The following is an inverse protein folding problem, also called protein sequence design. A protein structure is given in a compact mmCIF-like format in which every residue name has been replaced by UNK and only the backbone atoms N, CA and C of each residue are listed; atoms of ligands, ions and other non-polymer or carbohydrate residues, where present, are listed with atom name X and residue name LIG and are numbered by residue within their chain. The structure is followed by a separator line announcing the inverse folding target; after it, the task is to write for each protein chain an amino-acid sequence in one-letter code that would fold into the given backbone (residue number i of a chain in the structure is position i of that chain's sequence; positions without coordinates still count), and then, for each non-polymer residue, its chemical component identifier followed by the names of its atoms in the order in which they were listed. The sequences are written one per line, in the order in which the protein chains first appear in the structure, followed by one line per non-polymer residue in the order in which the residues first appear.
data_IF_622710184809
#
_entry.id   IF_622710184809
#
_cell.length_a   1.000
_cell.length_b   1.000
_cell.length_c   1.000
_cell.angle_alpha   90.00
_cell.angle_beta   90.00
_cell.angle_gamma   90.00
#
_symmetry.space_group_name_H-M   'P 1'
#
loop_
_entity.id
_entity.type
_entity.pdbx_description
1 polymer ?
#
# COMPACT_ATOMS: atom_id res chain seq x y z
N UNK A 1 38.01 -5.98 17.80
CA UNK A 1 37.02 -5.01 17.99
C UNK A 1 36.12 -5.70 17.37
N UNK A 2 34.64 -6.40 18.17
CA UNK A 2 33.42 -6.72 17.27
C UNK A 2 33.08 -6.01 17.10
N UNK A 3 32.07 -5.72 15.97
CA UNK A 3 30.92 -4.51 16.05
C UNK A 3 29.92 -5.37 16.70
N UNK A 4 29.22 -4.45 17.48
CA UNK A 4 27.93 -5.18 18.76
C UNK A 4 27.51 -5.82 17.73
N UNK A 5 26.69 -6.81 18.05
CA UNK A 5 25.88 -7.51 16.99
C UNK A 5 24.49 -7.24 16.23
N UNK A 6 24.34 -5.82 16.72
CA UNK A 6 23.25 -5.14 15.57
C UNK A 6 24.23 -4.78 15.12
N UNK A 7 24.81 -3.99 15.07
CA UNK A 7 26.15 -3.36 14.23
C UNK A 7 26.54 -3.95 12.62
N UNK A 8 27.02 -5.38 13.26
CA UNK A 8 27.47 -6.11 12.23
C UNK A 8 26.37 -6.98 10.85
N UNK A 9 24.74 -6.39 11.41
CA UNK A 9 23.42 -7.18 10.96
C UNK A 9 23.35 -6.21 10.05
N UNK A 10 22.68 -4.92 10.28
CA UNK A 10 22.29 -3.52 9.62
C UNK A 10 23.00 -3.76 8.06
N UNK A 11 21.94 -3.59 7.87
CA UNK A 11 21.97 -3.65 6.00
C UNK A 11 20.94 -2.86 4.90
N UNK A 12 20.96 -2.10 3.72
CA UNK A 12 20.41 -2.03 3.22
C UNK A 12 19.55 -1.20 3.60
N UNK A 13 17.86 -1.67 3.72
CA UNK A 13 16.52 -0.49 4.19
C UNK A 13 16.98 -0.40 5.74
N UNK A 14 17.38 -1.52 6.54
CA UNK A 14 17.58 -1.85 8.08
C UNK A 14 18.23 -0.95 8.44
N UNK A 15 19.43 -0.67 7.76
CA UNK A 15 20.92 0.36 8.13
C UNK A 15 20.23 1.61 7.53
N UNK A 16 19.94 1.87 6.46
CA UNK A 16 18.78 3.62 6.10
C UNK A 16 17.75 4.03 7.35
N UNK A 17 16.41 2.84 7.62
CA UNK A 17 15.98 2.98 8.87
C UNK A 17 17.03 2.97 9.92
N UNK A 18 18.00 2.79 10.60
CA UNK A 18 18.28 2.63 11.91
C UNK A 18 18.71 3.83 12.06
N UNK A 19 19.81 4.49 10.89
CA UNK A 19 20.20 6.29 10.35
C UNK A 19 19.39 7.12 11.18
N UNK A 20 18.32 6.85 10.67
CA UNK A 20 16.77 7.88 10.44
C UNK A 20 16.45 7.85 12.31
N UNK A 21 16.54 7.00 13.01
CA UNK A 21 16.02 7.09 15.00
C UNK A 21 17.42 7.79 15.40
N UNK A 22 16.36 8.37 16.32
CA UNK A 22 17.28 9.14 17.19
C UNK A 22 18.20 7.89 18.52
N UNK A 23 19.14 8.77 19.27
CA UNK A 23 20.36 8.07 19.69
C UNK A 23 19.23 6.94 21.04
N UNK A 24 18.45 7.67 21.20
CA UNK A 24 17.50 6.96 22.46
C UNK A 24 16.74 5.83 21.91
N UNK A 25 16.38 5.63 20.78
CA UNK A 25 15.92 4.81 20.03
C UNK A 25 17.03 3.81 19.75
N UNK A 26 18.09 4.35 19.10
CA UNK A 26 19.30 3.11 18.28
C UNK A 26 19.59 2.60 19.23
N UNK A 27 19.91 2.85 20.27
CA UNK A 27 20.35 2.51 21.90
C UNK A 27 19.29 1.61 22.24
N UNK A 28 18.17 1.83 22.59
CA UNK A 28 17.22 0.98 23.03
C UNK A 28 17.28 -0.32 22.21
N UNK A 29 17.60 -0.29 20.78
CA UNK A 29 17.26 -1.59 19.90
C UNK A 29 18.75 -2.30 20.21
N UNK A 30 19.69 -1.06 20.76
CA UNK A 30 21.04 -2.06 20.57
C UNK A 30 21.00 -2.77 21.97
N UNK A 31 21.02 -2.05 23.05
CA UNK A 31 20.67 -3.39 24.64
C UNK A 31 19.79 -3.79 23.91
N UNK A 32 18.76 -4.43 23.56
CA UNK A 32 17.52 -5.68 22.93
C UNK A 32 18.68 -6.59 22.40
N UNK A 33 19.39 -6.51 21.24
CA UNK A 33 20.57 -7.41 21.46
C UNK A 33 21.62 -7.86 21.82
N UNK A 34 22.55 -6.77 22.46
CA UNK A 34 23.21 -6.92 23.60
C UNK A 34 23.14 -7.88 24.95
N UNK A 35 21.11 -7.95 25.00
CA UNK A 35 20.75 -8.83 25.95
C UNK A 35 20.25 -9.88 25.66
N UNK A 36 20.47 -10.15 24.27
CA UNK A 36 20.20 -11.26 23.95
C UNK A 36 18.61 -11.64 23.47
N UNK A 37 18.00 -11.00 23.80
CA UNK A 37 16.59 -11.14 23.71
C UNK A 37 15.85 -10.96 22.35
N UNK A 38 16.68 -10.39 21.19
CA UNK A 38 16.52 -10.26 20.22
C UNK A 38 17.95 -10.20 19.11
N UNK A 39 17.74 -10.88 18.19
CA UNK A 39 19.04 -11.17 17.07
C UNK A 39 19.26 -9.26 16.14
N UNK A 40 20.74 -8.91 16.04
CA UNK A 40 20.91 -7.85 15.12
C UNK A 40 20.10 -8.15 13.85
N UNK A 41 19.84 -9.36 13.09
CA UNK A 41 18.83 -9.78 11.76
C UNK A 41 17.76 -9.87 11.75
N UNK A 42 17.15 -10.07 13.06
CA UNK A 42 15.62 -9.47 12.62
C UNK A 42 15.12 -8.00 13.64
N UNK A 43 16.13 -7.44 14.14
CA UNK A 43 16.04 -5.89 14.63
C UNK A 43 16.30 -5.39 12.52
N UNK A 44 17.11 -5.68 11.90
CA UNK A 44 17.30 -5.60 10.25
C UNK A 44 16.06 -5.70 9.64
N UNK A 45 15.66 -6.81 9.70
CA UNK A 45 14.33 -7.14 9.23
C UNK A 45 13.27 -6.34 9.61
N UNK A 46 12.94 -6.24 10.60
CA UNK A 46 11.57 -5.34 11.49
C UNK A 46 11.76 -3.80 10.75
N UNK A 47 12.98 -3.62 10.81
CA UNK A 47 13.42 -2.14 10.31
C UNK A 47 13.54 -1.85 8.91
N UNK A 48 13.86 -2.87 8.02
CA UNK A 48 13.23 -2.96 6.59
C UNK A 48 12.10 -2.85 6.44
N UNK A 49 11.34 -3.94 7.37
CA UNK A 49 9.41 -3.38 6.85
C UNK A 49 9.36 -2.42 7.58
N UNK A 50 9.89 -1.61 8.23
CA UNK A 50 8.79 -0.70 8.83
C UNK A 50 8.96 0.59 7.37
N UNK A 51 10.22 0.84 7.22
CA UNK A 51 10.71 1.59 6.18
C UNK A 51 9.87 1.29 4.96
N UNK A 52 9.70 -0.04 4.23
CA UNK A 52 8.97 -0.40 3.78
C UNK A 52 7.48 0.29 3.65
N UNK A 53 7.42 -0.19 4.55
CA UNK A 53 6.03 0.62 5.28
C UNK A 53 5.72 2.14 5.11
N UNK A 54 6.50 2.82 5.57
CA UNK A 54 6.91 3.77 5.16
C UNK A 54 6.16 4.77 4.11
N UNK A 55 6.97 4.01 2.97
CA UNK A 55 7.13 4.10 1.40
C UNK A 55 5.72 3.93 1.25
N UNK A 56 5.07 2.80 1.13
CA UNK A 56 4.08 2.29 0.86
C UNK A 56 2.66 3.17 1.18
N UNK A 57 2.48 3.66 2.88
CA UNK A 57 2.02 4.64 3.14
C UNK A 57 1.62 5.99 2.26
N UNK A 58 3.19 6.81 2.45
CA UNK A 58 3.68 7.80 1.57
C UNK A 58 2.64 7.58 -0.30
N UNK A 59 3.05 6.83 -1.02
CA UNK A 59 2.31 6.40 -2.13
C UNK A 59 1.05 6.38 -2.15
N UNK A 60 0.20 5.85 -1.42
CA UNK A 60 -0.78 5.64 -1.02
C UNK A 60 -1.35 7.53 -0.59
N UNK A 61 -0.66 7.83 0.06
CA UNK A 61 -1.31 9.35 0.36
C UNK A 61 -1.34 10.34 -0.50
N UNK A 62 0.18 9.57 -1.42
CA UNK A 62 0.56 10.76 -3.00
C UNK A 62 -0.14 10.41 -3.77
N UNK A 63 -0.85 9.36 -3.94
CA UNK A 63 -2.06 8.88 -4.88
C UNK A 63 -3.62 8.98 -4.53
N UNK A 64 -3.85 9.81 -3.32
CA UNK A 64 -4.96 10.26 -2.92
C UNK A 64 -4.55 11.53 -3.30
N UNK A 65 -3.77 12.63 -2.48
CA UNK A 65 -3.57 13.88 -3.45
C UNK A 65 -3.61 13.82 -4.77
N UNK A 66 -2.60 13.38 -5.14
CA UNK A 66 -2.83 13.77 -7.02
C UNK A 66 -4.22 13.38 -7.62
N UNK A 67 -5.07 12.38 -6.91
CA UNK A 67 -6.43 12.12 -7.33
C UNK A 67 -7.29 13.06 -7.05
N UNK A 68 -7.45 13.72 -5.95
CA UNK A 68 -7.73 14.79 -5.30
C UNK A 68 -7.72 16.27 -6.29
N UNK A 69 -6.57 16.68 -6.38
CA UNK A 69 -6.15 17.94 -6.51
C UNK A 69 -6.29 17.81 -8.44
N UNK A 70 -6.29 16.44 -9.13
CA UNK A 70 -6.36 16.26 -10.17
C UNK A 70 -7.63 15.52 -11.07
N UNK A 71 -8.99 15.53 -10.12
CA UNK A 71 -10.26 14.92 -10.38
C UNK A 71 -10.43 15.11 -11.86
N UNK A 72 -10.09 16.01 -12.68
CA UNK A 72 -10.31 16.48 -13.74
C UNK A 72 -9.92 15.36 -14.89
N UNK A 73 -8.80 15.23 -14.59
CA UNK A 73 -8.11 14.53 -15.91
C UNK A 73 -8.56 13.40 -15.94
N UNK A 74 -9.53 12.49 -14.92
CA UNK A 74 -9.99 10.90 -15.24
C UNK A 74 -11.03 11.12 -15.62
N UNK A 75 -11.27 11.98 -16.39
CA UNK A 75 -12.97 12.15 -17.34
C UNK A 75 -12.54 13.24 -18.38
N UNK A 76 -11.43 13.53 -18.74
CA UNK A 76 -11.17 14.37 -20.24
C UNK A 76 -10.18 13.20 -21.56
N UNK A 77 -10.92 12.72 -21.94
CA UNK A 77 -10.33 11.88 -23.56
C UNK A 77 -9.62 13.17 -23.88
N UNK A 78 -9.19 14.14 -23.79
CA UNK A 78 -8.25 14.60 -24.41
C UNK A 78 -7.13 14.38 -23.35
N UNK A 79 -6.65 14.42 -22.31
CA UNK A 79 -5.36 13.53 -21.58
C UNK A 79 -4.26 12.95 -21.85
N UNK A 80 -3.58 13.73 -21.78
CA UNK A 80 -2.18 13.14 -22.45
C UNK A 80 -1.20 12.62 -21.54
N UNK A 81 -0.31 11.72 -21.94
CA UNK A 81 0.71 10.89 -20.56
C UNK A 81 1.26 12.54 -20.10
N UNK A 82 1.60 13.34 -20.87
CA UNK A 82 2.31 14.18 -20.43
C UNK A 82 1.81 15.76 -19.59
N UNK A 83 0.26 15.50 -19.38
CA UNK A 83 -0.74 16.18 -18.42
C UNK A 83 -0.75 15.38 -17.17
N UNK A 84 -0.82 14.22 -16.82
CA UNK A 84 -0.72 12.83 -15.88
C UNK A 84 0.49 12.99 -15.10
N UNK A 85 1.76 13.07 -15.87
CA UNK A 85 3.24 13.51 -15.43
C UNK A 85 3.61 15.17 -14.91
N UNK A 86 3.19 16.16 -15.32
CA UNK A 86 3.24 17.29 -14.94
C UNK A 86 2.19 17.26 -13.34
N UNK A 87 1.03 16.82 -13.60
CA UNK A 87 0.31 17.20 -12.39
C UNK A 87 0.88 16.06 -10.79
N UNK A 88 1.63 14.57 -11.52
CA UNK A 88 3.16 14.01 -10.75
C UNK A 88 3.59 14.95 -10.02
N UNK A 89 4.27 15.67 -11.03
CA UNK A 89 5.44 16.64 -10.61
C UNK A 89 4.77 17.92 -9.96
N UNK A 90 3.77 18.37 -9.92
CA UNK A 90 3.04 19.50 -8.83
C UNK A 90 2.64 18.70 -7.45
N UNK A 91 1.78 17.49 -7.59
CA UNK A 91 1.94 16.48 -6.50
C UNK A 91 2.82 16.89 -5.72
N UNK A 92 3.98 16.21 -5.62
CA UNK A 92 5.27 15.88 -5.40
C UNK A 92 5.96 17.12 -5.04
N UNK A 93 5.96 18.26 -5.88
CA UNK A 93 6.14 19.72 -5.12
C UNK A 93 5.79 20.10 -4.18
N UNK A 94 4.42 19.42 -4.00
CA UNK A 94 3.61 19.91 -3.00
C UNK A 94 3.81 19.39 -1.74
N UNK A 95 3.78 17.84 -1.79
CA UNK A 95 4.29 17.03 -1.03
C UNK A 95 5.43 17.40 -0.24
N UNK A 96 6.53 17.95 -0.76
CA UNK A 96 7.58 17.77 -0.52
C UNK A 96 7.91 19.08 0.39
N UNK A 97 7.34 20.36 -0.25
CA UNK A 97 7.01 21.76 0.98
C UNK A 97 6.17 21.15 1.63
N UNK A 98 4.98 20.33 1.87
CA UNK A 98 4.54 19.81 3.19
C UNK A 98 5.49 19.15 4.34
N UNK A 99 5.89 18.25 3.79
CA UNK A 99 7.23 17.60 4.52
C UNK A 99 8.29 18.92 4.69
N UNK A 100 8.77 19.93 4.57
CA UNK A 100 9.51 20.67 4.84
C UNK A 100 8.80 21.61 6.25
N UNK A 101 7.56 21.92 6.09
CA UNK A 101 6.60 22.33 6.93
C UNK A 101 6.61 21.38 8.42
N UNK A 102 6.31 20.27 8.60
CA UNK A 102 6.17 19.15 9.38
C UNK A 102 7.18 19.23 10.24
N UNK A 103 8.69 19.45 9.65
CA UNK A 103 10.29 19.30 9.69
C UNK A 103 10.56 21.00 10.15
N UNK A 104 9.90 22.07 10.11
CA UNK A 104 9.93 23.18 10.94
C UNK A 104 9.39 23.29 12.44
N UNK A 105 10.20 24.18 12.90
CA UNK A 105 9.50 24.58 14.23
C UNK A 105 8.13 25.11 14.44
N UNK A 106 6.85 24.87 14.13
CA UNK A 106 6.19 25.16 14.29
C UNK A 106 4.84 24.64 15.33
N UNK A 107 4.02 24.97 15.62
CA UNK A 107 3.21 25.17 16.48
C UNK A 107 2.65 23.72 16.85
N UNK A 108 1.82 22.90 17.83
CA UNK A 108 1.32 21.50 17.33
C UNK A 108 0.19 21.16 16.37
N UNK A 109 -0.93 22.53 16.89
CA UNK A 109 -2.25 22.60 15.52
C UNK A 109 -1.32 22.43 14.17
N UNK A 110 -0.35 23.45 13.98
CA UNK A 110 -0.11 23.80 12.04
C UNK A 110 0.88 22.45 11.75
N UNK A 111 1.53 21.71 12.94
CA UNK A 111 2.15 20.07 12.58
C UNK A 111 1.07 19.23 12.33
N UNK A 112 -0.23 19.20 12.46
CA UNK A 112 -1.06 18.72 12.90
C UNK A 112 -2.05 18.71 11.87
N UNK A 113 -2.01 19.84 11.28
CA UNK A 113 -2.75 20.44 10.04
C UNK A 113 -2.03 19.94 9.02
N UNK A 114 -0.91 20.47 8.85
CA UNK A 114 0.35 19.77 7.72
C UNK A 114 0.13 18.23 7.72
N UNK A 115 0.40 17.59 8.88
CA UNK A 115 -0.03 16.30 8.95
C UNK A 115 -1.27 15.40 7.95
N UNK A 116 -2.87 16.11 8.55
CA UNK A 116 -3.66 15.64 7.79
C UNK A 116 -3.52 16.08 6.00
N UNK A 117 -3.53 17.00 5.53
CA UNK A 117 -2.76 17.34 4.23
C UNK A 117 -1.94 15.91 3.16
N UNK A 118 -1.02 15.99 4.54
CA UNK A 118 -0.21 15.13 3.81
C UNK A 118 -0.82 13.71 3.74
N UNK A 119 -1.80 13.37 4.50
CA UNK A 119 -2.27 11.88 4.42
C UNK A 119 -3.54 12.15 3.07
N UNK A 120 -3.78 12.98 3.01
CA UNK A 120 -4.30 13.54 1.79
C UNK A 120 -6.07 12.50 2.26
N UNK A 121 -6.88 12.82 2.93
CA UNK A 121 -8.26 11.70 3.62
C UNK A 121 -8.97 12.16 3.01
N UNK A 122 -9.42 13.83 2.90
CA UNK A 122 -10.25 14.24 1.99
C UNK A 122 -10.91 13.57 0.74
N UNK A 123 -12.03 13.22 0.24
CA UNK A 123 -12.01 12.62 -1.18
C UNK A 123 -13.07 13.57 -1.72
N UNK A 124 -12.66 13.82 -3.14
CA UNK A 124 -12.95 14.92 -3.82
C UNK A 124 -14.34 14.55 -4.47
N UNK A 125 -15.28 15.48 -4.21
CA UNK A 125 -16.94 15.15 -4.44
C UNK A 125 -16.69 14.95 -6.30
N UNK A 126 -15.89 15.08 -7.22
CA UNK A 126 -16.01 14.50 -8.43
C UNK A 126 -15.88 12.86 -8.59
N UNK A 127 -14.82 12.67 -7.17
CA UNK A 127 -14.92 10.90 -7.26
C UNK A 127 -15.66 10.39 -6.72
N UNK A 128 -16.45 11.27 -5.69
CA UNK A 128 -17.49 10.93 -4.65
C UNK A 128 -18.62 10.25 -6.04
N UNK A 129 -18.86 11.28 -7.20
CA UNK A 129 -20.34 10.84 -7.50
C UNK A 129 -19.69 9.20 -8.54
N UNK A 130 -18.70 8.49 -8.60
CA UNK A 130 -17.98 7.47 -9.12
C UNK A 130 -17.79 6.44 -8.27
N UNK A 131 -19.12 6.42 -7.33
CA UNK A 131 -18.72 5.23 -6.31
C UNK A 131 -18.19 3.78 -6.60
N UNK A 132 -18.40 3.26 -7.88
CA UNK A 132 -17.77 2.13 -8.58
C UNK A 132 -16.49 2.22 -9.13
N UNK A 133 -15.52 3.52 -9.34
CA UNK A 133 -13.98 3.15 -9.74
C UNK A 133 -13.76 2.50 -10.60
N UNK A 134 -14.73 2.47 -11.75
CA UNK A 134 -14.72 1.40 -12.99
C UNK A 134 -15.26 2.00 -14.25
N UNK A 135 -15.68 4.13 -13.69
CA UNK A 135 -16.45 4.63 -14.79
C UNK A 135 -15.06 5.83 -15.16
N UNK A 136 -13.82 5.78 -14.10
CA UNK A 136 -12.70 6.49 -14.50
C UNK A 136 -12.55 6.34 -16.06
N UNK A 137 -12.12 6.83 -16.65
CA UNK A 137 -11.24 6.56 -18.04
C UNK A 137 -10.05 6.50 -18.05
N UNK A 138 -8.94 7.01 -17.04
CA UNK A 138 -7.60 6.96 -17.13
C UNK A 138 -7.38 6.27 -15.26
N UNK A 139 -6.51 5.25 -15.22
CA UNK A 139 -5.86 4.90 -14.11
C UNK A 139 -4.12 5.03 -14.44
N UNK A 140 -3.58 6.10 -13.96
CA UNK A 140 -1.74 6.44 -14.11
C UNK A 140 -1.40 5.25 -13.59
N UNK A 141 -0.34 4.15 -14.28
CA UNK A 141 0.09 3.39 -14.31
C UNK A 141 1.66 3.74 -13.56
N UNK A 142 1.77 4.67 -13.08
CA UNK A 142 2.88 4.73 -12.18
C UNK A 142 2.43 5.07 -10.99
N UNK A 143 1.31 4.79 -10.44
CA UNK A 143 0.60 4.42 -9.30
C UNK A 143 0.67 2.88 -8.89
N UNK A 144 0.66 1.88 -10.02
CA UNK A 144 0.15 0.67 -9.95
C UNK A 144 1.10 -0.53 -8.76
N UNK A 145 0.06 -1.38 -8.11
CA UNK A 145 0.84 -1.78 -7.04
C UNK A 145 1.48 -3.44 -7.98
N UNK A 146 2.95 -3.28 -7.91
CA UNK A 146 3.99 -4.20 -8.03
C UNK A 146 4.34 -4.96 -7.00
N UNK A 147 4.10 -6.49 -7.24
CA UNK A 147 4.16 -7.29 -6.38
C UNK A 147 6.03 -7.43 -5.80
N UNK A 148 6.26 -7.35 -7.32
CA UNK A 148 7.70 -8.11 -7.68
C UNK A 148 8.64 -6.62 -6.95
N UNK A 149 8.42 -5.35 -6.99
CA UNK A 149 9.28 -4.16 -6.60
C UNK A 149 9.63 -4.41 -4.82
N UNK A 150 10.75 -4.99 -4.88
CA UNK A 150 11.01 -5.48 -3.69
C UNK A 150 11.09 -4.09 -2.76
N UNK A 151 11.60 -2.91 -3.26
CA UNK A 151 11.60 -1.50 -2.68
C UNK A 151 10.30 -1.25 -1.33
N UNK A 152 9.33 -1.86 -1.96
CA UNK A 152 7.54 -1.64 -1.38
C UNK A 152 7.55 -2.66 -0.77
N UNK A 153 7.71 -4.07 -1.03
CA UNK A 153 6.81 -5.23 -0.56
C UNK A 153 8.01 -5.84 0.58
N UNK A 154 6.86 -6.67 1.30
CA UNK A 154 8.11 -7.12 2.60
C UNK A 154 7.81 -7.99 2.32
N UNK A 155 8.52 -9.56 2.86
CA UNK A 155 8.60 -10.77 3.26
C UNK A 155 7.89 -11.31 4.49
N UNK A 156 7.40 -12.39 4.80
CA UNK A 156 6.64 -12.65 6.04
C UNK A 156 7.80 -12.60 7.12
N UNK A 157 8.77 -13.06 7.10
CA UNK A 157 9.95 -12.94 8.05
C UNK A 157 10.10 -11.35 8.28
N UNK A 158 9.98 -10.50 7.86
CA UNK A 158 9.85 -9.22 7.75
C UNK A 158 8.84 -8.62 8.55
N UNK A 159 7.76 -9.61 8.49
CA UNK A 159 6.76 -9.15 9.16
C UNK A 159 6.64 -9.51 10.76
N UNK A 160 7.29 -10.79 10.86
CA UNK A 160 7.31 -11.32 11.79
C UNK A 160 8.32 -10.68 13.07
N UNK A 161 9.14 -10.46 12.30
CA UNK A 161 10.12 -9.41 13.26
C UNK A 161 10.01 -7.90 13.65
N UNK A 162 8.58 -7.39 12.96
CA UNK A 162 8.34 -6.59 13.60
C UNK A 162 7.33 -6.25 15.01
N UNK A 163 6.48 -7.96 14.99
CA UNK A 163 5.72 -8.25 16.11
C UNK A 163 6.59 -8.75 16.73
N UNK A 164 7.84 -8.61 16.84
CA UNK A 164 8.73 -9.55 17.57
C UNK A 164 9.49 -8.26 18.47
N UNK A 165 9.66 -6.99 17.51
CA UNK A 165 10.07 -5.66 18.57
C UNK A 165 9.15 -5.20 19.03
N UNK A 166 7.58 -5.16 18.30
CA UNK A 166 6.36 -5.08 19.17
C UNK A 166 6.38 -5.67 20.72
N UNK A 167 6.62 -6.72 20.48
CA UNK A 167 6.47 -7.87 21.73
C UNK A 167 7.60 -7.58 22.99
N UNK A 168 8.47 -6.78 22.77
CA UNK A 168 9.92 -6.25 23.51
C UNK A 168 9.73 -5.05 23.84
N UNK A 169 8.65 -4.47 23.20
CA UNK A 169 7.93 -2.82 24.10
C UNK A 169 8.62 -2.07 23.09
N UNK A 170 9.44 -2.73 21.73
CA UNK A 170 9.78 -1.02 21.38
C UNK A 170 8.40 -0.21 20.83
N UNK A 171 8.70 1.09 20.90
CA UNK A 171 7.58 2.41 20.39
C UNK A 171 7.54 2.11 18.78
N UNK A 172 6.83 1.53 18.19
CA UNK A 172 6.96 1.52 16.76
C UNK A 172 6.24 2.16 16.29
N UNK A 173 5.34 3.44 16.69
CA UNK A 173 4.67 4.50 16.47
C UNK A 173 5.66 5.97 16.50
N UNK A 174 7.04 5.88 17.57
CA UNK A 174 7.97 6.45 17.57
C UNK A 174 9.08 6.21 16.14
N UNK A 175 9.17 4.97 15.34
CA UNK A 175 9.61 4.82 14.48
C UNK A 175 9.41 5.23 13.63
N UNK A 176 8.31 4.82 13.28
CA UNK A 176 7.50 5.37 12.17
C UNK A 176 7.26 6.82 11.85
N UNK A 177 7.19 7.56 12.99
CA UNK A 177 7.26 8.66 12.95
C UNK A 177 8.67 8.88 11.88
N UNK A 178 10.24 8.96 12.94
CA UNK A 178 11.34 9.01 12.76
C UNK A 178 11.42 8.40 10.95
N UNK A 179 10.57 7.38 10.54
CA UNK A 179 10.65 7.11 9.16
C UNK A 179 9.99 7.70 8.19
N UNK A 180 9.08 8.85 8.82
CA UNK A 180 8.31 9.59 7.75
C UNK A 180 8.96 10.30 6.32
N UNK A 181 9.91 11.44 7.03
CA UNK A 181 10.66 12.35 5.90
C UNK A 181 11.63 10.99 4.80
N UNK A 182 11.84 9.59 5.33
CA UNK A 182 12.58 9.20 4.47
C UNK A 182 11.97 8.36 3.29
N UNK A 183 10.53 7.79 4.28
CA UNK A 183 9.59 7.33 3.00
C UNK A 183 8.75 7.95 2.39
N UNK A 184 8.55 8.81 2.74
CA UNK A 184 7.91 10.43 1.42
C UNK A 184 8.97 10.36 0.24
N UNK A 185 10.65 10.85 0.75
CA UNK A 185 11.80 11.16 0.12
C UNK A 185 11.67 9.60 -1.24
N UNK A 186 11.50 8.82 -0.31
CA UNK A 186 12.20 7.05 -1.00
C UNK A 186 10.32 6.94 -1.88
N UNK A 187 9.10 7.48 -1.63
CA UNK A 187 7.91 7.12 -2.53
C UNK A 187 8.06 8.31 -3.14
N UNK A 188 8.62 9.60 -3.77
CA UNK A 188 9.31 10.66 -4.55
C UNK A 188 9.72 9.85 -5.63
N UNK A 189 10.66 9.66 -4.86
CA UNK A 189 11.67 9.51 -6.17
C UNK A 189 11.15 7.42 -7.03
N UNK A 190 10.72 6.90 -6.19
CA UNK A 190 10.21 5.65 -6.64
C UNK A 190 8.64 5.82 -7.84
N UNK A 191 8.26 7.31 -7.42
CA UNK A 191 7.27 7.07 -8.46
C UNK A 191 7.43 8.24 -9.46
N UNK A 192 8.43 8.95 -9.13
CA UNK A 192 9.26 9.88 -10.51
C UNK A 192 9.95 8.75 -11.52
N UNK A 193 10.78 7.87 -11.11
CA UNK A 193 11.32 7.12 -11.67
C UNK A 193 9.90 6.01 -12.56
N UNK A 194 8.81 5.89 -11.89
CA UNK A 194 8.08 4.93 -12.85
C UNK A 194 7.59 5.90 -13.63
N UNK A 195 7.27 7.32 -13.79
CA UNK A 195 6.83 8.26 -14.41
C UNK A 195 7.85 8.73 -15.32
N UNK A 196 9.38 8.58 -15.17
CA UNK A 196 10.11 8.86 -16.26
C UNK A 196 10.73 10.16 -16.27
N UNK A 197 10.05 10.73 -14.96
CA UNK A 197 10.60 12.69 -14.31
C UNK A 197 12.14 12.11 -14.11
N UNK A 198 12.47 12.99 -13.35
CA UNK A 198 13.81 13.55 -12.72
C UNK A 198 13.77 12.78 -11.31
N UNK A 199 14.28 12.16 -10.85
CA UNK A 199 14.66 11.06 -9.44
C UNK A 199 15.69 12.15 -9.42
N UNK A 200 15.07 12.23 -7.49
CA UNK A 200 16.22 13.01 -6.60
C UNK A 200 17.16 11.71 -6.25
N UNK A 201 17.03 10.35 -6.02
CA UNK A 201 18.00 9.64 -5.08
C UNK A 201 17.40 8.32 -5.97
N UNK A 202 18.45 7.33 -6.16
CA UNK A 202 17.82 6.02 -6.24
C UNK A 202 17.78 5.19 -5.24
N UNK A 203 15.96 4.22 -5.00
CA UNK A 203 16.00 3.60 -3.92
C UNK A 203 16.63 2.39 -4.13
N UNK A 204 17.58 1.38 -3.43
CA UNK A 204 18.32 0.44 -3.43
C UNK A 204 17.01 -0.78 -3.32
N UNK A 205 16.74 -2.05 -4.54
CA UNK A 205 16.37 -2.87 -4.23
C UNK A 205 16.90 -3.96 -3.24
N UNK A 206 16.00 -4.41 -2.20
CA UNK A 206 15.95 -5.34 -1.64
C UNK A 206 16.33 -6.67 -2.21
N UNK A 207 17.48 -6.90 -2.10
CA UNK A 207 18.12 -8.28 -2.73
C UNK A 207 17.59 -9.15 -1.77
N UNK A 208 17.67 -9.90 -0.89
CA UNK A 208 16.94 -10.86 0.16
C UNK A 208 15.17 -11.37 0.00
N UNK A 209 14.98 -10.63 -1.30
CA UNK A 209 13.34 -10.14 -1.39
C UNK A 209 13.30 -11.70 -1.90
N UNK A 210 11.79 -11.82 -2.24
CA UNK A 210 11.05 -13.11 -3.15
C UNK A 210 9.83 -12.85 -3.26
N UNK A 211 9.62 -13.10 -4.11
CA UNK A 211 7.91 -12.80 -4.13
C UNK A 211 6.62 -13.71 -3.76
N UNK A 212 7.21 -15.27 -3.48
CA UNK A 212 6.91 -16.37 -3.05
C UNK A 212 6.62 -16.34 -1.56
N UNK A 213 7.67 -15.34 -0.83
CA UNK A 213 7.55 -14.93 0.39
C UNK A 213 6.94 -13.69 1.13
N UNK A 214 6.61 -13.07 -0.27
CA UNK A 214 6.05 -11.86 0.27
C UNK A 214 4.77 -11.74 1.18
N UNK A 215 4.78 -10.73 1.92
CA UNK A 215 3.48 -10.36 3.13
C UNK A 215 2.38 -10.53 2.27
N UNK A 216 2.54 -10.08 1.17
CA UNK A 216 0.74 -9.75 0.78
C UNK A 216 1.21 -10.54 -0.79
N UNK A 217 0.45 -11.40 -1.34
CA UNK A 217 0.49 -11.84 -2.54
C UNK A 217 -0.35 -11.37 -3.67
N UNK A 218 0.13 -11.63 -4.58
CA UNK A 218 -1.35 -11.11 -6.16
C UNK A 218 -2.25 -12.24 -5.70
N UNK A 219 -3.77 -11.41 -5.88
CA UNK A 219 -4.91 -12.38 -6.46
C UNK A 219 -4.57 -13.28 -7.37
N UNK A 220 -4.39 -14.68 -7.20
CA UNK A 220 -4.60 -15.31 -7.95
C UNK A 220 -5.41 -15.02 -9.43
N UNK A 221 -5.08 -15.08 -10.45
CA UNK A 221 -5.78 -14.81 -11.38
C UNK A 221 -6.73 -15.77 -12.19
N UNK A 222 -7.34 -16.09 -12.76
CA UNK A 222 -8.44 -17.14 -13.53
C UNK A 222 -6.94 -17.81 -14.48
N UNK A 223 -7.52 -19.10 -14.66
CA UNK A 223 -6.69 -20.15 -15.25
C UNK A 223 -6.47 -19.51 -16.72
N UNK A 224 -5.37 -18.73 -17.06
CA UNK A 224 -4.83 -18.58 -18.66
C UNK A 224 -4.96 -16.89 -18.34
N UNK A 225 -5.28 -15.89 -17.13
CA UNK A 225 -5.18 -14.79 -17.24
C UNK A 225 -4.15 -14.28 -16.15
N UNK A 226 -3.26 -13.64 -16.49
CA UNK A 226 -2.45 -12.48 -15.35
C UNK A 226 -3.14 -10.91 -15.28
N UNK A 227 -2.74 -10.45 -14.30
CA UNK A 227 -2.82 -9.15 -14.00
C UNK A 227 -2.22 -8.29 -15.02
N UNK A 228 -2.86 -7.04 -15.53
CA UNK A 228 -1.37 -6.53 -16.34
C UNK A 228 -0.79 -5.73 -15.33
N UNK A 229 0.75 -6.21 -15.54
CA UNK A 229 1.62 -5.17 -14.93
C UNK A 229 1.83 -3.92 -15.73
N UNK A 230 1.88 -3.03 -15.08
CA UNK A 230 2.56 -1.62 -15.59
C UNK A 230 3.22 -1.44 -16.08
N UNK A 231 4.32 -2.11 -15.71
CA UNK A 231 5.56 -2.02 -16.48
C UNK A 231 5.96 -2.78 -18.08
N UNK A 232 4.40 -3.54 -18.24
CA UNK A 232 4.26 -4.16 -19.92
C UNK A 232 3.72 -3.12 -20.63
N UNK A 233 3.23 -1.83 -20.02
CA UNK A 233 2.37 -0.39 -20.27
C UNK A 233 3.06 0.65 -20.19
N UNK A 234 4.38 1.20 -21.35
CA UNK A 234 5.27 2.58 -20.83
C UNK A 234 4.64 3.85 -21.40
N UNK A 235 3.31 3.42 -21.55
CA UNK A 235 1.96 4.26 -21.61
C UNK A 235 0.94 3.86 -20.56
N UNK A 236 1.36 5.16 -19.76
CA UNK A 236 -0.02 5.13 -18.13
C UNK A 236 -0.94 5.12 -18.71
N UNK A 237 -1.74 5.71 -19.63
CA UNK A 237 -2.91 5.82 -20.30
C UNK A 237 -3.30 3.88 -20.73
N UNK A 238 -2.56 3.43 -21.18
CA UNK A 238 -2.55 2.21 -21.54
C UNK A 238 -2.74 0.74 -20.45
N UNK A 239 -2.07 0.82 -19.44
CA UNK A 239 -2.12 0.57 -18.45
C UNK A 239 -3.96 0.44 -17.92
N UNK A 240 -4.36 1.78 -17.73
CA UNK A 240 -5.52 1.83 -16.63
C UNK A 240 -6.34 1.18 -17.54
N UNK A 241 -6.90 1.25 -18.85
CA UNK A 241 -7.87 0.69 -20.13
C UNK A 241 -7.50 -0.51 -19.78
N UNK A 242 -6.49 -1.37 -19.75
CA UNK A 242 -6.15 -3.08 -19.62
C UNK A 242 -6.59 -3.43 -18.38
N UNK A 243 -6.42 -2.81 -17.13
CA UNK A 243 -6.62 -3.26 -16.05
C UNK A 243 -8.24 -3.01 -16.24
N UNK A 244 -8.79 -1.95 -16.25
CA UNK A 244 -10.37 -2.15 -16.60
C UNK A 244 -10.92 -3.34 -17.60
N UNK A 245 -10.33 -3.46 -18.86
CA UNK A 245 -11.00 -4.75 -19.51
C UNK A 245 -10.58 -5.79 -18.34
N UNK A 246 -9.18 -6.41 -17.74
CA UNK A 246 -9.53 -7.46 -17.06
C UNK A 246 -10.28 -7.05 -15.91
N UNK A 247 -10.79 -5.88 -15.43
CA UNK A 247 -11.46 -6.11 -14.11
C UNK A 247 -12.82 -6.41 -14.98
N UNK A 248 -13.39 -5.84 -15.84
CA UNK A 248 -14.56 -6.28 -16.53
C UNK A 248 -14.92 -7.82 -16.84
N UNK A 249 -13.85 -8.34 -17.69
CA UNK A 249 -13.78 -9.82 -17.55
C UNK A 249 -13.40 -10.55 -16.50
N UNK A 250 -12.82 -10.27 -15.47
CA UNK A 250 -13.09 -11.37 -13.98
C UNK A 250 -14.58 -11.03 -13.67
N UNK A 251 -15.10 -10.21 -13.42
CA UNK A 251 -16.86 -9.53 -12.61
C UNK A 251 -17.37 -10.39 -14.17
N UNK A 252 -17.12 -10.46 -15.30
CA UNK A 252 -18.25 -11.55 -16.30
C UNK A 252 -18.16 -12.73 -15.89
N UNK A 253 -17.13 -13.09 -15.68
CA UNK A 253 -17.06 -14.86 -15.04
C UNK A 253 -17.37 -14.68 -13.57
N UNK A 254 -17.88 -13.98 -12.77
CA UNK A 254 -18.91 -14.16 -12.05
C UNK A 254 -20.66 -14.46 -12.43
N UNK A 255 -20.74 -16.05 -11.97
CA UNK A 255 -22.50 -16.20 -12.39
C UNK A 255 -23.51 -15.71 -11.71
N UNK A 256 -24.50 -15.18 -12.31
CA UNK A 256 -25.67 -14.80 -11.18
C UNK A 256 -26.32 -16.25 -10.90
N UNK A 257 -26.43 -16.22 -9.30
CA UNK A 257 -26.93 -17.60 -8.37
C UNK A 257 -27.87 -16.97 -7.91
N UNK A 258 -28.79 -16.40 -7.98
CA UNK A 258 -29.84 -15.83 -7.43
C UNK A 258 -30.03 -14.73 -7.01
N UNK A 259 -31.14 -14.30 -6.48
CA UNK A 259 -31.20 -12.35 -5.81
C UNK A 259 -32.07 -13.06 -4.61
N UNK A 260 -31.41 -12.82 -3.35
CA UNK A 260 -31.69 -11.95 -1.97
C UNK A 260 -31.97 -10.69 -1.72
N UNK A 261 -33.34 -10.85 -1.35
CA UNK A 261 -34.07 -9.39 -0.61
C UNK A 261 -33.64 -8.41 -1.98
N UNK A 262 -33.87 -8.99 -3.27
CA UNK A 262 -34.23 -7.87 -4.50
C UNK A 262 -32.84 -7.21 -4.82
N UNK A 263 -31.33 -7.86 -4.74
CA UNK A 263 -30.19 -8.13 -5.05
C UNK A 263 -29.59 -9.03 -5.38
N UNK A 264 -28.75 -9.01 -6.87
CA UNK A 264 -28.64 -10.03 -7.75
C UNK A 264 -27.54 -10.52 -6.51
N UNK A 265 -27.02 -11.62 -6.44
CA UNK A 265 -26.16 -12.62 -5.97
C UNK A 265 -25.24 -13.51 -6.98
N UNK A 266 -23.65 -12.87 -6.82
CA UNK A 266 -22.75 -13.93 -8.04
C UNK A 266 -22.42 -14.67 -7.01
N UNK A 267 -21.73 -16.19 -7.93
CA UNK A 267 -20.89 -16.60 -7.44
C UNK A 267 -19.58 -16.61 -7.90
N UNK A 268 -18.62 -16.59 -7.49
CA UNK A 268 -17.11 -17.26 -7.78
C UNK A 268 -16.78 -18.41 -7.94
N UNK A 269 -16.53 -19.25 -9.27
CA UNK A 269 -16.29 -20.40 -9.28
C UNK A 269 -14.85 -20.24 -8.78
N UNK A 270 -14.87 -21.34 -7.52
CA UNK A 270 -13.51 -21.83 -7.43
C UNK A 270 -12.79 -22.97 -8.24
N UNK A 271 -11.73 -23.02 -8.73
CA UNK A 271 -11.30 -24.19 -9.23
C UNK A 271 -11.31 -25.42 -8.15
N UNK A 272 -12.10 -26.81 -9.07
CA UNK A 272 -12.44 -28.06 -8.38
C UNK A 272 -11.10 -28.56 -7.75
N UNK A 273 -10.39 -28.42 -7.57
CA UNK A 273 -8.71 -29.50 -7.16
C UNK A 273 -8.54 -28.66 -5.47
N UNK A 274 -9.13 -27.48 -5.04
CA UNK A 274 -9.47 -27.74 -3.66
C UNK A 274 -9.79 -28.59 -2.47
N UNK A 275 -9.56 -29.90 -2.37
CA UNK A 275 -10.50 -30.51 -1.22
C UNK A 275 -10.78 -29.60 -0.29
N UNK A 276 -11.90 -29.68 0.01
CA UNK A 276 -12.81 -29.35 1.40
C UNK A 276 -12.17 -29.63 2.83
N UNK A 277 -11.34 -28.96 4.00
CA UNK A 277 -11.28 -29.47 4.71
C UNK A 277 -12.88 -30.11 5.28
N UNK A 278 -13.02 -31.20 5.47
CA UNK A 278 -14.26 -32.10 5.72
C UNK A 278 -15.24 -31.92 7.07
N UNK A 279 -14.41 -30.83 7.94
CA UNK A 279 -14.85 -30.57 9.20
C UNK A 279 -15.69 -28.89 9.43
N UNK A 280 -16.80 -28.63 8.31
CA UNK A 280 -17.57 -27.44 8.58
C UNK A 280 -18.91 -27.99 8.55
N UNK A 281 -19.56 -27.38 9.31
CA UNK A 281 -20.92 -28.52 9.69
C UNK A 281 -22.04 -27.62 8.63
N UNK A 282 -22.62 -28.36 8.01
CA UNK A 282 -23.71 -27.86 7.20
C UNK A 282 -24.50 -26.50 7.77
N UNK A 283 -24.77 -25.66 6.66
CA UNK A 283 -25.63 -24.62 7.76
C UNK A 283 -27.53 -25.63 7.26
N UNK A 284 -27.99 -25.04 8.98
CA UNK A 284 -29.73 -25.65 8.61
C UNK A 284 -30.19 -24.98 8.17
N UNK A 285 -31.31 -25.55 7.49
CA UNK A 285 -32.32 -24.41 6.89
C UNK A 285 -33.56 -24.31 7.50
N UNK A 286 -33.47 -23.73 9.02
CA UNK A 286 -34.56 -23.54 9.92
C UNK A 286 -34.19 -21.82 10.38
N UNK A 287 -34.61 -21.02 10.26
CA UNK A 287 -34.65 -19.54 10.90
C UNK A 287 -35.22 -18.11 10.09
N UNK A 288 -35.51 -18.25 8.80
CA UNK A 288 -36.32 -16.98 8.72
C UNK A 288 -37.38 -16.46 9.28
N UNK A 289 -37.04 -15.50 10.26
CA UNK A 289 -38.36 -14.57 11.11
C UNK A 289 -37.48 -13.16 11.39
N UNK A 290 -38.06 -12.08 10.24
CA UNK A 290 -38.00 -10.88 11.08
C UNK A 290 -37.60 -10.41 11.94
N UNK A 291 -37.02 -9.52 12.39
CA UNK A 291 -36.90 -7.80 13.08
C UNK A 291 -36.63 -6.74 12.43
N UNK A 292 -38.05 -6.20 11.72
CA UNK A 292 -38.22 -4.94 11.61
C UNK A 292 -37.77 -3.88 12.10
N UNK A 293 -36.87 -2.92 12.06
CA UNK A 293 -36.86 -2.26 12.52
C UNK A 293 -35.42 -1.31 12.31
N UNK A 294 -34.42 -0.99 11.83
CA UNK A 294 -33.76 -0.01 11.39
C UNK A 294 -32.95 0.21 10.58
N UNK A 295 -32.50 0.92 9.23
CA UNK A 295 -31.96 1.14 8.34
C UNK A 295 -30.34 0.74 8.71
N UNK A 296 -30.42 -0.88 8.48
CA UNK A 296 -28.73 -0.88 8.64
C UNK A 296 -28.10 -0.91 7.19
N UNK A 297 -27.43 0.25 6.82
CA UNK A 297 -26.22 0.39 5.90
C UNK A 297 -25.40 -0.36 5.91
N UNK A 298 -25.18 -1.23 4.93
CA UNK A 298 -23.67 -1.77 4.67
C UNK A 298 -23.60 -3.61 4.45
N UNK A 299 -22.47 -3.71 3.51
CA UNK A 299 -21.55 -4.98 3.03
C UNK A 299 -21.97 -6.15 2.42
N UNK A 300 -21.05 -6.47 1.14
CA UNK A 300 -20.78 -7.19 0.55
C UNK A 300 -20.23 -6.82 -0.82
N UNK A 301 -18.67 -6.31 -0.48
CA UNK A 301 -18.00 -7.46 -1.07
C UNK A 301 -17.46 -7.75 -2.19
N UNK A 302 -16.58 -6.50 -3.01
CA UNK A 302 -15.69 -6.49 -3.73
C UNK A 302 -14.37 -6.03 -3.10
N UNK A 303 -12.94 -6.94 -2.65
CA UNK A 303 -12.33 -6.27 -2.11
C UNK A 303 -10.93 -6.14 -2.99
N UNK A 304 -10.53 -5.04 -3.69
CA UNK A 304 -9.77 -4.28 -3.89
C UNK A 304 -9.07 -3.30 -3.81
N UNK A 305 -7.89 -2.84 -2.56
CA UNK A 305 -7.69 -1.52 -2.11
C UNK A 305 -8.05 -0.93 -1.36
N UNK A 306 -8.50 -1.52 -0.35
CA UNK A 306 -8.85 -0.14 0.96
C UNK A 306 -8.36 -1.49 1.95
N UNK A 307 -7.49 -0.43 2.99
CA UNK A 307 -6.61 -1.25 3.89
C UNK A 307 -5.48 -1.94 3.98
N UNK A 308 -4.10 -1.45 4.04
CA UNK A 308 -3.82 -0.67 4.55
C UNK A 308 -2.52 -0.17 3.93
#
# INVERSE_FOLDING_TARGET
MALSGLGGALRGDGLTAFDALSDAQRQQLADLVDSGKISGETVNDALTQRLKQARVSAMGATQRMYNNDHADLFFDEATSVDDLRGALSQTLARRSSLMDKLTAVMGEDERAAASNDLAARTMNPLLAKDRMGMSRYIMPGFFSMDFSDSRLNSTKKQGDATYSLKALGVDLDAIDKALRKTGEEDAAAILSERAGLPVSRTVAADQDYSVDDALVKPLSAPPGASPPDARDYPNPLDYGRKLREFLQASVANMRKVGELGGHTVYQIDRPDHIQRPQDLPTPSSAGAAIALGEPVDRAYMAGLATRY
#
